data_IF_642262826210
#
_entry.id   IF_642262826210
#
_cell.length_a   1.000
_cell.length_b   1.000
_cell.length_c   1.000
_cell.angle_alpha   90.00
_cell.angle_beta   90.00
_cell.angle_gamma   90.00
#
_symmetry.space_group_name_H-M   'P 1'
#
loop_
_entity.id
_entity.type
_entity.pdbx_description
1 polymer ?
#
# COMPACT_ATOMS: atom_id res chain seq x y z
N UNK A 1 31.90 -47.59 31.50
CA UNK A 1 30.81 -46.47 31.57
C UNK A 1 31.45 -45.01 32.11
N UNK A 2 32.48 -44.87 32.30
CA UNK A 2 33.25 -43.25 32.34
C UNK A 2 33.94 -42.50 30.65
N UNK A 3 33.62 -43.71 30.11
CA UNK A 3 34.44 -42.80 28.52
C UNK A 3 33.28 -41.95 27.94
N UNK A 4 31.89 -42.63 27.69
CA UNK A 4 30.74 -42.30 27.26
C UNK A 4 30.11 -41.01 28.01
N UNK A 5 30.21 -41.19 29.08
CA UNK A 5 29.82 -39.42 29.80
C UNK A 5 31.04 -38.49 29.51
N UNK A 6 32.30 -38.94 29.34
CA UNK A 6 33.59 -37.75 28.08
C UNK A 6 32.74 -37.43 26.67
N UNK A 7 32.09 -38.38 25.88
CA UNK A 7 32.02 -37.86 24.90
C UNK A 7 30.93 -36.79 24.69
N UNK A 8 30.14 -37.32 25.50
CA UNK A 8 28.27 -35.94 25.22
C UNK A 8 28.96 -35.01 25.79
N UNK A 9 29.80 -34.73 26.97
CA UNK A 9 30.39 -33.14 27.63
C UNK A 9 31.04 -32.77 26.54
N UNK A 10 31.82 -33.09 25.56
CA UNK A 10 32.88 -32.43 24.64
C UNK A 10 31.28 -32.23 23.45
N UNK A 11 30.41 -32.84 23.09
CA UNK A 11 29.08 -32.69 22.06
C UNK A 11 28.32 -31.82 22.75
N UNK A 12 27.99 -31.55 23.49
CA UNK A 12 27.10 -30.55 23.99
C UNK A 12 27.90 -29.12 24.31
N UNK A 13 29.42 -28.62 24.27
CA UNK A 13 29.62 -27.45 23.35
C UNK A 13 29.98 -27.02 22.21
N UNK A 14 29.89 -27.93 21.56
CA UNK A 14 29.29 -28.22 19.90
C UNK A 14 27.95 -27.52 19.59
N UNK A 15 27.20 -28.24 19.91
CA UNK A 15 25.68 -28.40 20.16
C UNK A 15 25.35 -27.05 20.30
N UNK A 16 25.90 -25.68 21.27
CA UNK A 16 25.02 -24.88 21.98
C UNK A 16 25.54 -24.18 20.76
N UNK A 17 26.98 -23.98 21.07
CA UNK A 17 27.21 -23.12 19.90
C UNK A 17 26.64 -22.68 18.13
N UNK A 18 26.44 -24.46 17.78
CA UNK A 18 25.28 -24.32 16.09
C UNK A 18 23.98 -23.83 16.75
N UNK A 19 23.49 -24.18 17.59
CA UNK A 19 21.81 -23.65 17.97
C UNK A 19 21.94 -21.94 18.45
N UNK A 20 23.06 -21.31 19.12
CA UNK A 20 23.14 -19.81 18.66
C UNK A 20 23.30 -19.03 17.59
N UNK A 21 23.68 -20.08 16.74
CA UNK A 21 24.33 -19.33 15.48
C UNK A 21 22.75 -19.69 14.84
N UNK A 22 22.22 -20.53 14.82
CA UNK A 22 20.97 -21.06 13.92
C UNK A 22 20.12 -19.72 14.43
N UNK A 23 19.94 -19.53 15.79
CA UNK A 23 18.92 -18.40 16.83
C UNK A 23 19.22 -17.09 15.72
N UNK A 24 20.59 -16.94 15.58
CA UNK A 24 21.28 -15.47 14.88
C UNK A 24 20.79 -15.48 13.72
N UNK A 25 20.70 -16.38 12.35
CA UNK A 25 20.45 -16.22 11.26
C UNK A 25 18.94 -16.02 11.62
N UNK A 26 18.41 -17.28 12.39
CA UNK A 26 16.47 -17.16 12.49
C UNK A 26 15.89 -15.45 12.13
N UNK A 27 16.70 -14.63 13.22
CA UNK A 27 16.49 -13.56 13.58
C UNK A 27 16.77 -12.80 12.52
N UNK A 28 17.84 -12.45 11.95
CA UNK A 28 18.07 -11.82 10.50
C UNK A 28 17.45 -11.80 9.43
N UNK A 29 16.68 -13.18 9.06
CA UNK A 29 15.75 -13.68 8.24
C UNK A 29 14.30 -12.80 8.67
N UNK A 30 14.11 -13.27 9.98
CA UNK A 30 13.20 -12.65 9.75
C UNK A 30 12.51 -11.21 10.20
N UNK A 31 13.63 -10.68 10.63
CA UNK A 31 13.77 -9.09 10.31
C UNK A 31 13.62 -8.71 9.00
N UNK A 32 14.29 -9.07 7.89
CA UNK A 32 14.66 -8.93 6.69
C UNK A 32 12.98 -8.99 5.79
N UNK A 33 12.04 -10.76 6.21
CA UNK A 33 11.08 -10.36 5.73
C UNK A 33 9.87 -9.30 6.19
N UNK A 34 10.08 -8.97 7.66
CA UNK A 34 8.93 -7.94 7.97
C UNK A 34 9.26 -6.57 7.49
N UNK A 35 10.77 -6.24 7.03
CA UNK A 35 10.58 -5.00 6.08
C UNK A 35 10.57 -5.31 4.99
N UNK A 36 10.50 -6.23 4.11
CA UNK A 36 9.65 -6.50 2.88
C UNK A 36 8.43 -6.24 2.58
N UNK A 37 7.43 -6.96 3.76
CA UNK A 37 6.10 -6.60 3.53
C UNK A 37 5.83 -5.42 3.71
N UNK A 38 6.41 -4.76 5.28
CA UNK A 38 6.09 -3.35 5.29
C UNK A 38 6.44 -2.37 4.17
N UNK A 39 7.35 -2.27 2.96
CA UNK A 39 7.73 -2.05 2.00
C UNK A 39 6.32 -1.99 1.12
N UNK A 40 5.87 -3.11 0.89
CA UNK A 40 4.77 -3.68 0.10
C UNK A 40 4.04 -3.64 0.68
N UNK A 41 3.21 -3.17 1.81
CA UNK A 41 2.26 -2.33 1.74
C UNK A 41 1.80 -1.08 1.64
N UNK A 42 2.88 -0.07 1.94
CA UNK A 42 2.98 1.19 1.56
C UNK A 42 2.86 1.36 -0.16
N UNK A 43 3.69 0.33 -0.44
CA UNK A 43 3.37 0.79 -2.11
C UNK A 43 2.33 0.64 -2.74
N UNK A 44 1.39 -0.50 -1.65
CA UNK A 44 -0.19 -0.82 -2.07
C UNK A 44 -0.91 -0.04 -2.38
N UNK A 45 -0.92 0.56 -0.81
CA UNK A 45 -1.34 1.95 -0.48
C UNK A 45 -1.41 2.74 -0.80
N UNK A 46 -0.17 3.56 -1.58
CA UNK A 46 0.40 4.55 -2.41
C UNK A 46 -0.75 4.57 -3.84
N UNK A 47 -0.48 3.16 -4.64
CA UNK A 47 -1.22 2.88 -5.29
C UNK A 47 -2.87 3.21 -5.41
N UNK A 48 -3.47 1.92 -4.44
CA UNK A 48 -4.67 2.65 -4.26
C UNK A 48 -5.31 4.01 -4.24
N UNK A 49 -4.56 4.71 -3.74
CA UNK A 49 -5.23 6.60 -3.29
C UNK A 49 -4.96 7.08 -4.93
N UNK A 50 -3.88 6.41 -5.11
CA UNK A 50 -3.32 7.07 -6.68
C UNK A 50 -4.75 6.60 -8.06
N UNK A 51 -4.86 5.61 -7.91
CA UNK A 51 -6.15 4.87 -8.47
C UNK A 51 -7.55 5.60 -8.37
N UNK A 52 -7.37 5.84 -6.94
CA UNK A 52 -8.53 6.73 -6.36
C UNK A 52 -8.72 7.99 -6.75
N UNK A 53 -7.63 8.74 -6.35
CA UNK A 53 -7.47 10.04 -7.36
C UNK A 53 -7.48 10.41 -8.68
N UNK A 54 -7.02 9.53 -9.59
CA UNK A 54 -7.44 9.00 -10.96
C UNK A 54 -9.00 9.39 -11.63
N UNK A 55 -9.43 8.45 -10.79
CA UNK A 55 -11.02 8.08 -10.95
C UNK A 55 -11.51 9.53 -10.37
N UNK A 56 -11.74 9.93 -9.75
CA UNK A 56 -12.40 10.96 -8.81
C UNK A 56 -11.95 12.17 -9.82
N UNK A 57 -11.00 12.63 -10.71
CA UNK A 57 -10.23 13.52 -11.62
C UNK A 57 -10.96 13.25 -12.65
N UNK A 58 -11.03 12.02 -13.68
CA UNK A 58 -11.93 11.43 -14.38
C UNK A 58 -13.70 11.66 -14.46
N UNK A 59 -14.41 11.60 -13.01
CA UNK A 59 -15.58 11.74 -13.04
C UNK A 59 -15.69 13.70 -13.06
N UNK A 60 -15.03 14.06 -12.52
CA UNK A 60 -14.75 15.75 -12.28
C UNK A 60 -15.04 16.45 -13.80
N UNK A 61 -14.04 15.38 -14.43
CA UNK A 61 -13.86 16.14 -15.89
C UNK A 61 -14.94 15.60 -16.69
N UNK A 62 -15.73 14.65 -16.54
CA UNK A 62 -16.92 14.17 -17.50
C UNK A 62 -18.29 14.90 -17.04
N UNK A 63 -18.14 15.11 -15.77
CA UNK A 63 -19.02 15.76 -15.38
C UNK A 63 -19.22 17.52 -16.02
N UNK A 64 -18.04 18.07 -16.01
CA UNK A 64 -18.00 18.76 -16.65
C UNK A 64 -18.43 18.98 -18.09
N UNK A 65 -17.78 18.59 -18.89
CA UNK A 65 -17.52 18.10 -20.33
C UNK A 65 -19.68 17.90 -20.55
N UNK A 66 -20.25 17.32 -19.79
CA UNK A 66 -21.37 16.78 -20.21
C UNK A 66 -22.45 18.10 -19.59
N UNK A 67 -22.01 19.19 -18.81
CA UNK A 67 -22.33 20.11 -18.49
C UNK A 67 -22.36 21.14 -19.61
N UNK A 68 -21.02 21.43 -20.31
CA UNK A 68 -20.90 21.96 -21.37
C UNK A 68 -21.09 21.89 -22.83
N UNK A 69 -21.31 20.41 -22.98
CA UNK A 69 -22.00 19.99 -24.41
C UNK A 69 -23.31 18.79 -24.16
N UNK A 70 -24.13 19.13 -23.43
CA UNK A 70 -25.23 18.61 -22.95
C UNK A 70 -25.76 18.19 -24.27
N UNK A 71 -26.52 17.19 -23.87
CA UNK A 71 -27.57 16.44 -25.71
C UNK A 71 -28.40 17.14 -26.12
N UNK A 72 -29.29 18.11 -25.08
CA UNK A 72 -30.05 19.05 -25.76
C UNK A 72 -29.60 20.21 -26.81
N UNK A 73 -28.64 20.17 -26.58
CA UNK A 73 -27.84 20.98 -28.01
C UNK A 73 -27.70 22.96 -27.16
N UNK A 74 -28.12 22.91 -25.63
CA UNK A 74 -27.91 24.45 -25.33
C UNK A 74 -26.39 23.71 -24.25
N UNK A 75 -25.52 24.84 -24.68
CA UNK A 75 -24.19 24.64 -24.11
C UNK A 75 -23.81 25.66 -22.75
N UNK A 76 -23.33 25.43 -22.32
CA UNK A 76 -23.29 26.66 -20.79
C UNK A 76 -21.70 26.94 -20.94
N UNK A 77 -21.54 28.30 -20.77
CA UNK A 77 -20.17 29.02 -20.42
C UNK A 77 -19.64 28.55 -19.74
N UNK A 78 -17.64 27.73 -19.96
CA UNK A 78 -17.10 27.15 -18.61
C UNK A 78 -17.16 27.79 -16.99
N UNK A 79 -17.57 27.66 -16.33
CA UNK A 79 -16.81 28.64 -15.02
C UNK A 79 -15.63 28.28 -14.69
N UNK A 80 -15.28 29.41 -14.09
CA UNK A 80 -14.04 29.72 -13.70
C UNK A 80 -13.18 28.10 -12.96
N UNK A 81 -13.84 27.47 -12.26
CA UNK A 81 -13.75 26.83 -11.58
C UNK A 81 -14.98 25.84 -10.93
N UNK A 82 -15.29 24.63 -10.80
CA UNK A 82 -16.26 24.21 -10.66
C UNK A 82 -15.77 22.60 -9.43
N UNK A 83 -16.19 22.59 -8.06
CA UNK A 83 -15.81 21.51 -7.13
C UNK A 83 -16.95 20.58 -7.52
N UNK A 84 -16.49 19.42 -7.28
CA UNK A 84 -17.23 18.21 -7.38
C UNK A 84 -17.01 17.12 -5.69
N UNK A 85 -17.99 17.31 -4.69
CA UNK A 85 -17.72 16.42 -3.98
C UNK A 85 -18.26 15.19 -4.19
N UNK A 86 -17.18 14.12 -4.14
CA UNK A 86 -17.53 12.26 -4.35
C UNK A 86 -17.82 11.52 -2.90
N UNK A 87 -18.00 12.38 -1.78
CA UNK A 87 -18.35 11.76 -0.52
C UNK A 87 -19.49 10.50 -0.65
N UNK A 88 -20.10 11.40 -1.55
CA UNK A 88 -21.16 10.10 -1.69
C UNK A 88 -21.52 8.45 -2.61
N UNK A 89 -19.94 8.87 -3.36
CA UNK A 89 -19.89 7.65 -4.18
C UNK A 89 -19.14 6.22 -3.60
N UNK A 90 -19.30 5.06 -3.53
CA UNK A 90 -19.01 4.14 -2.83
C UNK A 90 -17.31 4.31 -3.92
N UNK A 91 -16.51 4.34 -2.79
CA UNK A 91 -15.02 3.91 -3.27
C UNK A 91 -14.22 5.01 -3.50
N UNK A 92 -14.67 6.35 -3.46
CA UNK A 92 -14.18 7.80 -3.57
C UNK A 92 -14.91 8.67 -1.99
N UNK A 93 -14.95 8.08 -1.40
CA UNK A 93 -15.00 9.11 -0.04
C UNK A 93 -13.70 9.73 0.60
N UNK A 94 -14.43 11.21 1.01
CA UNK A 94 -13.28 11.89 0.87
C UNK A 94 -12.66 12.12 -0.11
N UNK A 95 -13.04 11.94 -0.99
CA UNK A 95 -12.32 12.50 -2.45
C UNK A 95 -13.35 13.72 -2.86
N UNK A 96 -12.38 14.80 -3.67
CA UNK A 96 -13.42 16.06 -3.89
C UNK A 96 -12.43 16.08 -5.74
N UNK A 97 -13.37 16.49 -6.51
CA UNK A 97 -12.79 17.01 -7.90
C UNK A 97 -12.90 18.66 -8.35
N UNK A 98 -11.57 19.09 -8.14
CA UNK A 98 -11.76 20.67 -8.73
C UNK A 98 -11.46 20.99 -10.27
N UNK A 99 -12.56 21.34 -10.78
CA UNK A 99 -11.85 21.34 -12.72
C UNK A 99 -11.98 22.84 -12.44
N UNK A 100 -11.09 23.62 -13.24
CA UNK A 100 -10.61 24.73 -13.72
C UNK A 100 -11.04 24.48 -15.23
N UNK A 101 -11.56 25.83 -15.62
CA UNK A 101 -11.19 26.35 -17.07
C UNK A 101 -10.31 27.26 -17.39
#
# INVERSE_FOLDING_TARGET
MNRLKRGLAKQAGSALMMAIFIMVVLVLLGTALVQLLSTGSEAVAQEVIGTRALAAANSGMQGQLQKLFPLNGIGSACPATTNYDLSSVPGLYHCTATVSC
#
